data_IF_685794726644
#
_entry.id   IF_685794726644
#
_cell.length_a   1.000
_cell.length_b   1.000
_cell.length_c   1.000
_cell.angle_alpha   90.00
_cell.angle_beta   90.00
_cell.angle_gamma   90.00
#
_symmetry.space_group_name_H-M   'P 1'
#
loop_
_entity.id
_entity.type
_entity.pdbx_description
1 polymer ?
#
# COMPACT_ATOMS: atom_id res chain seq x y z
N UNK A 1 8.56 19.48 -11.80
CA UNK A 1 7.29 19.21 -12.22
C UNK A 1 5.39 19.12 -11.12
N UNK A 2 5.11 20.35 -11.20
CA UNK A 2 4.14 20.35 -10.44
C UNK A 2 3.12 18.64 -10.46
N UNK A 3 2.43 18.74 -11.63
CA UNK A 3 1.95 17.69 -12.49
C UNK A 3 2.28 16.49 -12.30
N UNK A 4 3.52 16.41 -12.51
CA UNK A 4 4.33 14.68 -11.93
C UNK A 4 4.30 14.00 -11.20
N UNK A 5 4.28 15.41 -9.42
CA UNK A 5 3.97 15.37 -8.41
C UNK A 5 2.29 14.40 -7.79
N UNK A 6 1.54 15.65 -8.75
CA UNK A 6 0.27 14.95 -8.54
C UNK A 6 -0.06 13.67 -8.93
N UNK A 7 0.42 13.51 -10.07
CA UNK A 7 0.76 11.84 -11.12
C UNK A 7 0.62 10.81 -9.67
N UNK A 8 1.87 10.88 -9.44
CA UNK A 8 2.31 10.42 -8.47
C UNK A 8 1.81 10.05 -7.40
N UNK A 9 0.97 11.04 -6.52
CA UNK A 9 0.19 10.96 -5.60
C UNK A 9 -1.01 9.76 -5.95
N UNK A 10 -1.34 10.14 -7.01
CA UNK A 10 -2.77 9.65 -7.41
C UNK A 10 -2.24 7.98 -7.43
N UNK A 11 -1.10 7.67 -8.33
CA UNK A 11 -0.79 6.19 -8.48
C UNK A 11 -0.28 5.69 -7.12
N UNK A 12 0.24 6.27 -6.22
CA UNK A 12 -0.05 5.81 -5.19
C UNK A 12 -1.01 5.27 -4.40
N UNK A 13 -2.25 6.57 -4.59
CA UNK A 13 -3.33 5.93 -3.92
C UNK A 13 -4.07 4.73 -4.27
N UNK A 14 -3.77 4.60 -5.55
CA UNK A 14 -4.46 3.61 -5.96
C UNK A 14 -3.73 2.17 -6.63
N UNK A 15 -2.57 2.14 -5.72
CA UNK A 15 -1.87 1.67 -5.68
C UNK A 15 -1.92 0.95 -3.83
N UNK A 16 -2.53 1.64 -3.19
CA UNK A 16 -2.68 1.53 -1.76
C UNK A 16 -3.76 0.63 -1.73
N UNK A 17 -4.87 0.85 -2.30
CA UNK A 17 -6.26 0.33 -2.86
C UNK A 17 -6.01 -0.78 -3.17
N UNK A 18 -5.18 -1.55 -4.83
CA UNK A 18 -4.68 -2.63 -4.74
C UNK A 18 -4.42 -3.41 -3.50
N UNK A 19 -3.19 -3.39 -2.58
CA UNK A 19 -2.54 -3.80 -2.07
C UNK A 19 -3.84 -4.06 -0.94
N UNK A 20 -4.55 -3.27 -0.34
CA UNK A 20 -5.53 -3.38 0.66
C UNK A 20 -6.66 -4.69 -0.33
N UNK A 21 -7.05 -4.39 -1.32
CA UNK A 21 -7.56 -5.52 -1.75
C UNK A 21 -6.91 -6.96 -1.76
N UNK A 22 -5.60 -6.81 -2.08
CA UNK A 22 -4.85 -8.06 -2.21
C UNK A 22 -5.00 -9.04 -1.15
N UNK A 23 -4.43 -8.35 0.32
CA UNK A 23 -4.07 -8.46 1.65
C UNK A 23 -5.61 -9.09 2.42
N UNK A 24 -7.23 -8.21 2.08
CA UNK A 24 -7.92 -8.67 1.93
C UNK A 24 -8.41 -10.65 1.65
N UNK A 25 -8.10 -10.33 0.16
CA UNK A 25 -8.00 -11.66 -0.56
C UNK A 25 -7.22 -12.85 0.31
N UNK A 26 -6.06 -12.24 0.59
CA UNK A 26 -5.13 -13.54 1.57
C UNK A 26 -5.24 -13.94 2.85
N UNK A 27 -6.05 -12.96 3.25
CA UNK A 27 -6.99 -13.44 4.99
C UNK A 27 -7.88 -14.14 4.71
N UNK A 28 -8.90 -13.64 3.84
CA UNK A 28 -10.02 -14.72 3.08
C UNK A 28 -9.84 -16.10 2.59
N UNK A 29 -8.76 -16.04 2.19
CA UNK A 29 -7.80 -17.44 1.29
C UNK A 29 -7.57 -18.07 2.46
N UNK A 30 -6.51 -17.48 3.60
CA UNK A 30 -6.24 -18.46 4.46
C UNK A 30 -7.12 -18.96 5.09
N UNK A 31 -8.36 -18.33 5.95
CA UNK A 31 -9.64 -17.99 6.29
C UNK A 31 -10.45 -19.85 6.19
N UNK A 32 -10.55 -19.02 4.68
CA UNK A 32 -11.19 -20.11 4.14
C UNK A 32 -10.88 -21.65 3.40
N UNK A 33 -9.73 -21.90 3.37
CA UNK A 33 -8.60 -22.51 2.55
C UNK A 33 -7.82 -23.33 3.04
N UNK A 34 -7.51 -22.63 4.58
CA UNK A 34 -6.32 -23.33 5.10
C UNK A 34 -6.70 -24.07 6.34
N UNK A 35 -7.36 -22.54 7.25
CA UNK A 35 -7.91 -22.71 8.08
C UNK A 35 -9.27 -24.17 8.40
N UNK A 36 -10.46 -23.58 7.86
CA UNK A 36 -11.24 -24.52 7.54
C UNK A 36 -11.41 -25.54 6.29
N UNK A 37 -9.94 -25.88 6.32
CA UNK A 37 -10.11 -27.28 5.53
C UNK A 37 -11.00 -28.63 6.36
N UNK A 38 -11.74 -29.35 5.34
CA UNK A 38 -12.48 -30.21 5.69
C UNK A 38 -11.96 -31.25 4.97
N UNK A 39 -10.55 -32.14 6.15
CA UNK A 39 -10.46 -33.85 5.64
C UNK A 39 -9.19 -33.69 4.87
N UNK A 40 -8.68 -32.96 3.61
CA UNK A 40 -8.32 -32.49 2.79
C UNK A 40 -6.53 -33.49 3.03
N UNK A 41 -6.21 -34.66 2.20
CA UNK A 41 -4.42 -35.15 2.99
C UNK A 41 -3.35 -34.31 2.17
N UNK A 42 -3.31 -33.25 1.62
CA UNK A 42 -2.46 -32.59 0.72
C UNK A 42 -1.21 -31.75 2.07
N UNK A 43 -0.12 -31.64 1.84
CA UNK A 43 0.69 -31.36 2.70
C UNK A 43 0.68 -29.83 2.13
N UNK A 44 0.14 -29.04 3.18
CA UNK A 44 -0.05 -27.28 2.81
C UNK A 44 0.90 -26.27 3.58
N UNK A 45 1.70 -27.20 5.02
CA UNK A 45 2.12 -26.59 5.86
C UNK A 45 3.12 -25.10 4.51
N UNK A 46 3.76 -25.70 3.65
CA UNK A 46 4.50 -24.33 3.14
C UNK A 46 3.94 -23.46 2.40
N UNK A 47 2.58 -23.60 1.92
CA UNK A 47 1.61 -22.71 2.07
C UNK A 47 0.90 -22.02 2.61
N UNK A 48 1.20 -22.47 3.98
CA UNK A 48 0.52 -21.80 4.89
C UNK A 48 1.30 -20.58 5.34
N UNK A 49 2.51 -21.38 5.73
CA UNK A 49 3.57 -20.56 6.10
C UNK A 49 4.04 -19.72 4.73
N UNK A 50 4.11 -19.58 3.54
CA UNK A 50 4.44 -18.78 2.58
C UNK A 50 3.08 -17.68 2.71
N UNK A 51 1.72 -18.43 3.01
CA UNK A 51 0.75 -17.08 3.06
C UNK A 51 0.80 -16.19 4.00
N UNK A 52 1.19 -16.66 5.24
CA UNK A 52 1.61 -15.68 6.13
C UNK A 52 2.54 -14.80 6.19
N UNK A 53 3.65 -15.30 5.31
CA UNK A 53 4.82 -14.31 5.24
C UNK A 53 4.61 -13.22 4.12
N UNK A 54 3.62 -13.41 3.03
CA UNK A 54 2.93 -13.02 2.12
C UNK A 54 2.48 -11.74 2.88
N UNK A 55 1.20 -12.22 3.48
CA UNK A 55 0.56 -11.22 4.28
C UNK A 55 1.16 -9.88 4.65
N UNK A 56 2.14 -10.75 5.57
CA UNK A 56 3.18 -9.79 6.52
C UNK A 56 3.63 -8.67 5.72
N UNK A 57 4.60 -9.54 4.47
CA UNK A 57 5.47 -8.63 3.75
C UNK A 57 4.54 -7.55 3.02
N UNK A 58 3.56 -7.42 2.28
CA UNK A 58 2.18 -6.93 1.81
C UNK A 58 1.80 -5.92 2.86
N UNK A 59 1.47 -5.64 4.14
CA UNK A 59 1.24 -4.81 5.25
C UNK A 59 2.32 -4.03 5.73
N UNK A 60 3.47 -4.35 5.27
CA UNK A 60 4.97 -3.60 5.71
C UNK A 60 4.91 -3.02 4.34
N UNK A 61 4.76 -3.55 2.99
CA UNK A 61 4.57 -2.58 2.21
C UNK A 61 3.49 -1.53 2.12
N UNK A 62 2.15 -1.68 2.79
CA UNK A 62 1.76 -0.66 2.56
C UNK A 62 1.93 0.09 3.66
N UNK A 63 2.39 -0.08 4.87
CA UNK A 63 3.06 1.00 5.63
C UNK A 63 4.01 1.91 4.78
N UNK A 64 4.94 1.08 3.70
CA UNK A 64 5.88 2.28 3.49
C UNK A 64 4.97 3.00 2.19
N UNK A 65 4.63 2.63 1.15
CA UNK A 65 3.26 3.40 0.55
C UNK A 65 2.56 4.83 1.17
N UNK A 66 2.05 4.18 2.72
CA UNK A 66 1.41 5.26 3.40
C UNK A 66 2.61 6.28 3.57
N UNK A 67 3.67 6.18 4.19
CA UNK A 67 4.65 7.21 4.23
C UNK A 67 5.14 7.42 3.02
N UNK A 68 5.54 7.28 2.06
CA UNK A 68 5.67 7.71 1.16
C UNK A 68 4.72 9.07 0.32
N UNK A 69 3.61 8.81 0.51
CA UNK A 69 2.28 9.28 0.47
C UNK A 69 2.13 10.64 1.12
N UNK A 70 2.72 10.35 2.40
CA UNK A 70 2.38 11.96 3.66
C UNK A 70 4.01 12.67 3.17
N UNK A 71 5.17 11.94 2.74
CA UNK A 71 6.23 12.52 1.93
C UNK A 71 6.24 13.78 0.77
N UNK A 72 5.16 12.99 -0.14
CA UNK A 72 5.08 13.37 -1.50
C UNK A 72 4.02 14.48 -0.99
N UNK A 73 3.01 14.49 -0.25
CA UNK A 73 1.60 15.23 0.09
C UNK A 73 2.90 16.89 0.99
N UNK A 74 3.51 16.68 1.90
CA UNK A 74 4.36 17.59 2.68
C UNK A 74 5.35 18.29 2.08
N UNK A 75 5.85 18.05 0.48
CA UNK A 75 6.71 18.26 -0.13
C UNK A 75 5.63 19.36 -1.36
N UNK A 76 4.56 18.39 -1.52
CA UNK A 76 3.24 19.87 -2.36
C UNK A 76 3.26 20.85 -1.37
N UNK A 77 2.79 20.86 -0.66
CA UNK A 77 2.36 21.73 0.54
C UNK A 77 3.53 22.58 0.83
N UNK A 78 4.74 22.49 0.70
CA UNK A 78 5.72 23.08 0.75
C UNK A 78 6.27 24.02 -0.18
N UNK A 79 6.12 23.46 -1.66
CA UNK A 79 6.40 23.98 -2.71
C UNK A 79 4.79 25.03 -3.24
N UNK A 80 4.22 24.81 -2.56
CA UNK A 80 3.17 25.83 -2.57
C UNK A 80 3.03 27.26 -2.09
N UNK A 81 3.78 26.82 -0.40
CA UNK A 81 4.04 28.30 0.60
C UNK A 81 5.39 28.64 -0.59
N UNK A 82 6.27 28.21 -0.44
CA UNK A 82 7.10 28.75 -1.32
C UNK A 82 7.10 29.66 -2.33
N UNK A 83 5.87 29.45 -3.22
CA UNK A 83 5.06 29.87 -4.47
C UNK A 83 4.86 31.42 -4.23
N UNK A 84 3.74 30.86 -3.40
CA UNK A 84 3.17 31.91 -2.89
C UNK A 84 3.94 33.20 -2.03
N UNK A 85 5.36 33.34 -1.27
CA UNK A 85 6.01 34.07 -1.00
C UNK A 85 6.67 35.13 -2.01
N UNK A 86 7.38 33.97 -3.31
CA UNK A 86 7.51 34.76 -4.08
C UNK A 86 6.67 35.68 -5.14
N UNK A 87 5.53 35.57 -5.48
CA UNK A 87 4.45 36.37 -5.59
C UNK A 87 3.96 37.90 -5.03
N UNK A 88 4.38 37.47 -3.43
CA UNK A 88 4.11 38.81 -2.68
C UNK A 88 5.16 39.65 -2.74
N UNK A 89 6.26 39.12 -3.43
CA UNK A 89 7.82 40.28 -3.19
C UNK A 89 7.61 41.02 -4.57
N UNK A 90 7.03 40.90 -5.74
CA UNK A 90 6.82 41.41 -7.19
C UNK A 90 5.68 42.69 -7.11
#
# INVERSE_FOLDING_TARGET
>A
MKWLRIVFVATSIILSLVIVCAIINCEISYKYEIENRCGDKIDILWVEEWLKETIKVWKFFLCYVIINIFYLIASLVNSRKSSKEKCSLS
#
